data_IF_763937982347
#
_entry.id   IF_763937982347
#
_cell.length_a   1.000
_cell.length_b   1.000
_cell.length_c   1.000
_cell.angle_alpha   90.00
_cell.angle_beta   90.00
_cell.angle_gamma   90.00
#
_symmetry.space_group_name_H-M   'P 1'
#
loop_
_entity.id
_entity.type
_entity.pdbx_description
1 polymer ?
#
# COMPACT_ATOMS: atom_id res chain seq x y z
N UNK A 1 9.80 -9.41 -5.80
CA UNK A 1 8.54 -9.62 -5.38
C UNK A 1 7.61 -7.72 -5.50
N UNK A 2 6.33 -7.66 -5.65
CA UNK A 2 5.95 -6.55 -6.16
C UNK A 2 4.89 -6.02 -5.03
N UNK A 3 4.59 -5.29 -4.46
CA UNK A 3 4.67 -4.54 -3.69
C UNK A 3 3.68 -2.86 -3.71
N UNK A 4 2.37 -3.29 -3.84
CA UNK A 4 1.70 -2.01 -3.59
C UNK A 4 2.04 -1.13 -2.40
N UNK A 5 2.11 0.42 -2.61
CA UNK A 5 2.23 1.00 -1.42
C UNK A 5 1.23 2.04 -1.70
N UNK A 6 -0.26 2.45 -0.74
CA UNK A 6 -1.21 2.95 -0.96
C UNK A 6 -1.26 4.26 0.60
N UNK A 7 -1.15 5.38 0.08
CA UNK A 7 -1.32 6.41 0.86
C UNK A 7 -1.29 7.88 0.14
N UNK A 8 -2.21 8.45 0.45
CA UNK A 8 -2.23 9.63 -0.26
C UNK A 8 -1.48 10.73 0.32
N UNK A 9 -0.20 10.15 0.92
CA UNK A 9 0.92 10.99 1.09
C UNK A 9 2.25 10.65 0.34
N UNK A 10 2.36 12.23 -0.83
CA UNK A 10 2.72 11.44 -1.99
C UNK A 10 4.43 11.45 -2.17
N UNK A 11 4.77 11.87 -0.29
CA UNK A 11 6.05 11.97 -0.16
C UNK A 11 6.59 10.51 -0.32
N UNK A 12 5.73 9.95 -0.06
CA UNK A 12 5.85 8.65 0.47
C UNK A 12 6.37 7.24 -0.55
N UNK A 13 6.54 7.79 -1.45
CA UNK A 13 7.05 6.80 -2.72
C UNK A 13 8.55 7.53 -2.90
N UNK A 14 9.33 8.77 -2.76
CA UNK A 14 10.26 9.06 -2.62
C UNK A 14 10.78 8.07 -1.31
N UNK A 15 10.29 8.53 -0.43
CA UNK A 15 10.96 7.83 1.07
C UNK A 15 11.12 6.35 0.76
N UNK A 16 10.41 5.62 0.31
CA UNK A 16 10.21 4.14 0.06
C UNK A 16 11.17 3.73 -1.10
N UNK A 17 11.56 4.86 -2.00
CA UNK A 17 12.70 4.59 -3.35
C UNK A 17 13.78 5.15 -2.53
N UNK A 18 13.96 5.56 -1.63
CA UNK A 18 15.32 5.73 -0.93
C UNK A 18 15.73 4.73 -0.52
N UNK A 19 14.98 4.51 0.45
CA UNK A 19 14.99 3.36 1.73
C UNK A 19 15.47 1.93 1.15
N UNK A 20 14.66 1.68 0.28
CA UNK A 20 14.95 0.25 -0.48
C UNK A 20 15.27 0.12 -1.64
N UNK A 21 16.06 1.63 -2.17
CA UNK A 21 17.02 1.90 -3.43
C UNK A 21 17.88 0.56 -3.83
N UNK A 22 18.43 -0.43 -2.97
CA UNK A 22 19.31 -1.42 -3.45
C UNK A 22 18.10 -2.88 -3.64
N UNK A 23 17.53 -2.81 -2.96
CA UNK A 23 16.20 -4.00 -3.37
C UNK A 23 15.75 -3.80 -4.62
N UNK A 24 15.67 -2.39 -4.92
CA UNK A 24 14.79 -2.20 -5.81
C UNK A 24 15.98 -2.67 -7.46
N UNK A 25 16.86 -1.71 -6.82
CA UNK A 25 18.00 -2.01 -8.02
C UNK A 25 18.55 -3.38 -8.38
N UNK A 26 18.36 -4.33 -7.31
CA UNK A 26 19.12 -6.10 -7.52
C UNK A 26 17.67 -6.80 -7.93
N UNK A 27 16.11 -6.21 -7.56
CA UNK A 27 15.07 -6.67 -8.47
C UNK A 27 14.52 -7.45 -7.46
N UNK A 28 15.23 -7.38 -6.52
CA UNK A 28 14.10 -8.19 -5.33
C UNK A 28 12.64 -7.70 -4.73
N UNK A 29 12.96 -6.65 -4.92
CA UNK A 29 11.28 -5.59 -4.83
C UNK A 29 11.18 -4.57 -5.31
N UNK A 30 9.44 -4.65 -6.00
CA UNK A 30 9.33 -3.73 -6.99
C UNK A 30 8.30 -2.83 -6.10
N UNK A 31 8.20 -1.91 -6.06
CA UNK A 31 6.97 -0.83 -5.68
C UNK A 31 6.32 -0.33 -6.71
N UNK A 32 5.17 0.12 -6.65
CA UNK A 32 4.11 0.47 -7.08
C UNK A 32 3.26 1.33 -5.97
N UNK A 33 2.76 2.48 -6.28
CA UNK A 33 2.33 3.03 -5.63
C UNK A 33 0.77 3.99 -5.48
N UNK A 34 0.09 3.63 -5.13
CA UNK A 34 -1.46 4.32 -5.39
C UNK A 34 -1.56 5.42 -4.17
N UNK A 35 -2.03 6.32 -4.86
CA UNK A 35 -2.52 7.79 -3.46
C UNK A 35 -4.27 7.70 -3.15
N UNK A 36 -4.78 6.94 -3.33
CA UNK A 36 -6.09 6.77 -3.05
C UNK A 36 -6.24 5.71 -2.82
N UNK A 37 -7.69 4.72 -2.38
CA UNK A 37 -8.04 3.70 -2.08
C UNK A 37 -8.20 3.23 -3.68
N UNK A 38 -9.31 4.11 -4.19
CA UNK A 38 -9.76 4.09 -5.43
C UNK A 38 -8.30 3.91 -6.93
N UNK A 39 -7.63 4.36 -6.46
CA UNK A 39 -6.44 4.00 -7.63
C UNK A 39 -6.06 2.94 -7.13
N UNK A 40 -5.52 2.77 -5.43
CA UNK A 40 -5.43 0.84 -5.62
C UNK A 40 -6.18 -0.06 -5.97
N UNK A 41 -7.84 0.06 -5.86
CA UNK A 41 -8.51 -0.85 -6.88
C UNK A 41 -8.46 -0.61 -7.83
N UNK A 42 -8.25 0.74 -8.66
CA UNK A 42 -8.38 0.26 -9.78
C UNK A 42 -6.57 -0.47 -10.47
N UNK A 43 -5.39 -0.39 -10.08
CA UNK A 43 -4.35 -0.94 -10.19
C UNK A 43 -4.96 -2.83 -10.01
N UNK A 44 -5.23 -3.03 -8.86
CA UNK A 44 -5.79 -4.36 -8.38
C UNK A 44 -6.39 -4.86 -9.50
N UNK A 45 -7.51 -4.58 -9.94
CA UNK A 45 -8.55 -4.95 -10.76
C UNK A 45 -7.96 -5.03 -12.52
N UNK A 46 -6.70 -3.98 -12.60
CA UNK A 46 -5.99 -3.96 -13.90
C UNK A 46 -4.95 -5.35 -13.93
N UNK A 47 -4.53 -5.76 -12.87
CA UNK A 47 -3.43 -6.43 -12.52
C UNK A 47 -3.83 -7.46 -11.56
N UNK A 48 -4.32 -8.54 -11.24
CA UNK A 48 -5.14 -9.13 -10.52
C UNK A 48 -4.17 -9.94 -10.02
N UNK A 49 -3.26 -10.52 -10.78
CA UNK A 49 -2.15 -11.40 -9.88
C UNK A 49 -0.85 -11.12 -9.87
N UNK A 50 -0.49 -9.87 -9.68
CA UNK A 50 0.93 -9.45 -9.67
C UNK A 50 1.05 -9.10 -8.19
N UNK A 51 0.44 -8.07 -7.91
CA UNK A 51 1.07 -7.60 -6.09
C UNK A 51 0.66 -8.97 -5.22
N UNK A 52 1.91 -9.32 -4.38
CA UNK A 52 2.39 -10.01 -3.86
C UNK A 52 1.44 -9.29 -1.90
N UNK A 53 1.92 -7.90 -1.93
CA UNK A 53 1.46 -7.48 -0.57
C UNK A 53 1.74 -6.12 -0.54
N UNK A 54 0.15 -5.71 0.16
CA UNK A 54 -0.11 -4.17 -0.30
C UNK A 54 0.42 -3.57 1.42
N UNK A 55 0.59 -2.20 1.20
CA UNK A 55 1.10 -1.54 2.36
C UNK A 55 -0.07 -0.41 2.31
N UNK A 56 -0.76 -0.53 3.06
CA UNK A 56 -1.86 0.94 3.34
C UNK A 56 -2.00 1.27 4.00
N UNK A 57 -1.74 2.37 4.44
CA UNK A 57 -2.11 3.68 5.48
C UNK A 57 -3.71 3.35 5.84
N UNK A 58 -4.05 3.65 7.19
CA UNK A 58 -5.15 3.54 7.34
C UNK A 58 -6.11 4.95 7.38
N UNK A 59 -5.88 5.72 7.21
CA UNK A 59 -6.37 7.24 7.54
C UNK A 59 -6.27 7.69 6.32
N UNK A 60 -7.11 7.98 5.40
CA UNK A 60 -6.81 8.29 3.90
C UNK A 60 -8.59 8.87 3.72
N UNK A 61 -8.25 10.52 3.07
CA UNK A 61 -9.53 10.70 2.84
C UNK A 61 -10.50 10.00 1.78
N UNK A 62 -11.37 10.16 1.99
CA UNK A 62 -12.31 9.35 0.81
C UNK A 62 -12.35 7.55 1.50
N UNK A 63 -11.94 7.08 1.02
CA UNK A 63 -11.90 5.15 0.95
C UNK A 63 -10.44 5.18 2.50
N UNK A 64 -10.93 4.60 3.21
CA UNK A 64 -9.80 4.51 4.45
C UNK A 64 -9.17 3.10 4.25
N UNK A 65 -8.00 3.06 4.83
CA UNK A 65 -7.22 1.59 4.42
C UNK A 65 -8.27 0.53 4.90
N UNK A 66 -9.09 0.59 6.11
CA UNK A 66 -9.68 -0.26 6.34
C UNK A 66 -10.65 -0.95 5.24
N UNK A 67 -11.33 0.39 4.89
CA UNK A 67 -12.72 0.25 3.65
C UNK A 67 -12.06 -0.45 2.39
N UNK A 68 -10.83 0.22 2.19
CA UNK A 68 -10.22 -0.70 0.42
C UNK A 68 -9.70 -2.28 1.28
N UNK A 69 -9.14 -2.61 2.59
CA UNK A 69 -9.42 -4.32 2.84
C UNK A 69 -10.58 -4.75 2.39
N UNK A 70 -11.31 -4.53 3.03
CA UNK A 70 -12.85 -4.50 2.57
C UNK A 70 -13.24 -4.84 1.04
N UNK A 71 -12.97 -4.22 0.58
CA UNK A 71 -12.90 -3.92 -1.45
C UNK A 71 -12.58 -4.98 -1.75
N UNK A 72 -11.00 -5.31 -1.31
CA UNK A 72 -9.83 -6.07 -1.84
C UNK A 72 -10.26 -7.54 -2.05
N UNK A 73 -10.85 -8.09 -0.31
CA UNK A 73 -11.38 -9.39 -0.07
C UNK A 73 -12.82 -9.47 -0.89
N UNK A 74 -13.59 -8.41 -0.72
CA UNK A 74 -14.77 -8.67 -1.41
C UNK A 74 -14.83 -8.98 -3.01
N UNK A 75 -13.68 -8.66 -3.56
CA UNK A 75 -13.68 -8.90 -5.17
C UNK A 75 -12.84 -10.06 -5.84
N UNK A 76 -12.27 -10.19 -4.34
CA UNK A 76 -11.20 -11.65 -4.64
C UNK A 76 -9.62 -11.45 -5.43
N UNK A 77 -9.27 -10.51 -4.91
CA UNK A 77 -7.97 -9.90 -5.36
C UNK A 77 -6.97 -10.33 -4.84
N UNK A 78 -7.65 -11.60 -4.32
CA UNK A 78 -6.05 -12.40 -3.31
C UNK A 78 -6.87 -13.56 -3.15
N UNK A 79 -5.98 -14.59 -2.75
CA UNK A 79 -5.05 -14.68 -1.95
C UNK A 79 -4.22 -14.95 -3.45
N UNK A 80 -2.91 -14.68 -3.34
CA UNK A 80 -1.93 -14.85 -1.88
C UNK A 80 -1.94 -13.27 -1.56
N UNK A 81 -2.97 -12.30 -1.65
CA UNK A 81 -2.16 -10.98 -1.48
C UNK A 81 -2.41 -10.66 -0.16
N UNK A 82 -1.40 -10.42 0.70
CA UNK A 82 -1.28 -10.15 2.19
C UNK A 82 -1.24 -8.71 2.22
N UNK A 83 -2.45 -7.86 3.36
CA UNK A 83 -2.32 -6.33 3.50
C UNK A 83 -1.79 -6.03 5.05
N UNK A 84 -1.24 -5.18 4.89
CA UNK A 84 -0.92 -4.91 5.78
C UNK A 84 -0.98 -2.94 5.97
N UNK A 85 -1.80 -2.89 7.21
CA UNK A 85 -2.08 -1.28 7.50
C UNK A 85 -0.94 -0.63 8.10
N UNK A 86 -0.69 0.53 8.04
CA UNK A 86 0.63 0.84 8.33
C UNK A 86 -0.22 2.11 8.83
N UNK A 87 0.06 2.58 10.63
CA UNK A 87 -0.36 3.91 10.99
C UNK A 87 0.66 5.27 11.36
N UNK A 88 1.81 5.07 10.52
CA UNK A 88 3.16 5.59 10.82
C UNK A 88 2.76 7.28 11.53
N UNK A 89 2.11 8.25 11.40
CA UNK A 89 1.64 9.46 11.87
C UNK A 89 1.20 9.39 12.98
N UNK A 90 -0.24 8.79 12.96
CA UNK A 90 -0.76 9.10 14.05
C UNK A 90 -0.45 8.11 15.37
N UNK A 91 -0.28 7.02 14.87
CA UNK A 91 0.40 5.76 15.80
C UNK A 91 1.60 6.76 16.63
N UNK A 92 2.85 7.49 15.84
CA UNK A 92 3.81 8.02 16.74
C UNK A 92 3.48 8.66 17.83
N UNK A 93 2.61 9.79 17.31
CA UNK A 93 2.36 10.64 18.06
C UNK A 93 0.99 10.39 18.94
N UNK A 94 0.50 9.32 19.09
CA UNK A 94 -0.18 9.21 20.33
C UNK A 94 0.70 8.31 21.14
N UNK A 95 1.74 7.76 20.92
CA UNK A 95 3.01 6.53 21.78
C UNK A 95 3.85 7.70 22.30
N UNK A 96 3.87 9.43 22.12
CA UNK A 96 4.86 10.14 22.58
C UNK A 96 3.79 10.97 23.79
N UNK A 97 2.55 10.57 23.93
CA UNK A 97 1.57 11.04 24.74
C UNK A 97 1.77 10.41 26.21
#
# INVERSE_FOLDING_TARGET
MQILVVDDETDVRDLFQQRFRREIRSGALSFNFAFSGEEALAFLRARPSEVLLILSDINMPGMSGLELLGHVREEGHMPPTTMMMITAYGDEQSRQQ
#
